data_IF_262254927855
#
_entry.id   IF_262254927855
#
_cell.length_a   1.000
_cell.length_b   1.000
_cell.length_c   1.000
_cell.angle_alpha   90.00
_cell.angle_beta   90.00
_cell.angle_gamma   90.00
#
_symmetry.space_group_name_H-M   'P 1'
#
loop_
_entity.id
_entity.type
_entity.pdbx_description
1 polymer ?
#
# COMPACT_ATOMS: atom_id res chain seq x y z
N UNK A 1 -22.74 -22.43 -24.39
CA UNK A 1 -21.31 -22.00 -24.51
C UNK A 1 -20.91 -20.84 -24.23
N UNK A 2 -21.72 -19.78 -24.99
CA UNK A 2 -21.55 -18.21 -24.94
C UNK A 2 -21.65 -17.56 -23.12
N UNK A 3 -22.96 -17.93 -22.56
CA UNK A 3 -22.97 -17.75 -21.80
C UNK A 3 -21.89 -17.59 -20.57
N UNK A 4 -21.14 -18.69 -20.55
CA UNK A 4 -20.32 -19.01 -19.12
C UNK A 4 -19.09 -18.14 -19.45
N UNK A 5 -18.70 -17.52 -20.65
CA UNK A 5 -17.37 -16.87 -21.04
C UNK A 5 -17.92 -15.13 -20.62
N UNK A 6 -18.96 -14.63 -20.32
CA UNK A 6 -19.12 -13.80 -19.90
C UNK A 6 -19.86 -13.54 -18.40
N UNK A 7 -19.49 -14.58 -18.03
CA UNK A 7 -19.57 -15.14 -16.35
C UNK A 7 -18.34 -15.28 -15.64
N UNK A 8 -17.38 -15.15 -16.34
CA UNK A 8 -16.10 -15.59 -15.97
C UNK A 8 -15.24 -13.74 -16.49
N UNK A 9 -15.65 -13.13 -17.13
CA UNK A 9 -15.57 -11.82 -17.50
C UNK A 9 -15.30 -10.91 -16.27
N UNK A 10 -16.71 -10.77 -15.79
CA UNK A 10 -16.64 -10.48 -14.54
C UNK A 10 -16.00 -10.59 -13.37
N UNK A 11 -15.54 -11.22 -12.75
CA UNK A 11 -14.35 -11.86 -11.97
C UNK A 11 -13.01 -11.57 -12.37
N UNK A 12 -12.68 -11.72 -13.39
CA UNK A 12 -11.53 -11.52 -14.04
C UNK A 12 -11.09 -10.21 -14.07
N UNK A 13 -11.88 -8.84 -14.46
CA UNK A 13 -12.39 -7.24 -14.14
C UNK A 13 -11.97 -7.07 -12.40
N UNK A 14 -12.38 -7.88 -11.43
CA UNK A 14 -12.58 -7.75 -10.05
C UNK A 14 -11.04 -8.07 -9.31
N UNK A 15 -10.55 -9.41 -9.97
CA UNK A 15 -9.36 -9.88 -9.85
C UNK A 15 -8.13 -8.68 -10.53
N UNK A 16 -8.23 -8.10 -11.44
CA UNK A 16 -7.17 -7.33 -12.13
C UNK A 16 -7.24 -5.71 -11.18
N UNK A 17 -8.59 -5.55 -11.05
CA UNK A 17 -8.92 -4.65 -10.07
C UNK A 17 -8.06 -4.62 -9.01
N UNK A 18 -8.80 -5.77 -8.21
CA UNK A 18 -8.24 -5.65 -6.75
C UNK A 18 -6.53 -5.97 -6.80
N UNK A 19 -6.07 -6.67 -8.25
CA UNK A 19 -4.32 -7.17 -8.13
C UNK A 19 -3.70 -5.87 -8.18
N UNK A 20 -4.12 -4.50 -8.85
CA UNK A 20 -3.79 -3.23 -8.88
C UNK A 20 -3.53 -2.35 -7.56
N UNK A 21 -5.04 -2.62 -7.07
CA UNK A 21 -5.31 -2.28 -5.92
C UNK A 21 -4.04 -2.30 -4.64
N UNK A 22 -4.00 -3.50 -4.41
CA UNK A 22 -2.81 -4.49 -3.68
C UNK A 22 -1.52 -3.96 -4.47
N UNK A 23 -1.17 -3.98 -5.54
CA UNK A 23 0.27 -3.92 -6.09
C UNK A 23 0.36 -2.08 -5.32
N UNK A 24 -0.61 -1.45 -5.57
CA UNK A 24 0.00 -0.14 -5.05
C UNK A 24 0.11 0.06 -3.65
N UNK A 25 -1.06 -0.72 -2.48
CA UNK A 25 -0.78 -0.48 -1.15
C UNK A 25 0.15 -1.30 -0.85
N UNK A 26 0.82 -1.95 -1.14
CA UNK A 26 1.94 -2.81 -0.81
C UNK A 26 3.43 -2.31 -1.32
N UNK A 27 3.31 -1.26 -2.65
CA UNK A 27 4.25 -0.55 -3.20
C UNK A 27 4.43 0.53 -2.15
N UNK A 28 3.82 1.46 -2.32
CA UNK A 28 3.56 2.28 -1.00
C UNK A 28 4.44 2.08 0.23
N UNK A 29 3.77 0.98 0.88
CA UNK A 29 4.61 0.67 1.98
C UNK A 29 6.00 0.14 1.94
N UNK A 30 6.67 -0.14 0.98
CA UNK A 30 7.47 -0.79 0.47
C UNK A 30 8.89 0.00 -0.01
N UNK A 31 7.95 1.45 -0.82
CA UNK A 31 8.96 2.36 -0.81
C UNK A 31 9.29 3.45 0.18
N UNK A 32 8.54 3.07 1.41
CA UNK A 32 8.97 4.12 2.65
C UNK A 32 10.59 3.90 3.23
N UNK A 33 10.94 2.45 2.93
CA UNK A 33 12.32 2.19 3.57
C UNK A 33 13.85 3.01 2.33
N UNK A 34 13.40 2.61 1.04
CA UNK A 34 14.23 3.57 -0.09
C UNK A 34 14.07 5.02 -0.07
N UNK A 35 13.00 5.43 0.41
CA UNK A 35 13.00 6.84 0.53
C UNK A 35 13.22 7.63 2.69
N UNK A 36 13.39 6.21 2.97
CA UNK A 36 13.86 6.95 4.50
C UNK A 36 15.32 7.39 4.34
N UNK A 37 16.09 6.91 3.71
CA UNK A 37 17.75 7.79 3.38
C UNK A 37 17.27 9.26 3.15
N UNK A 38 17.08 9.52 1.87
CA UNK A 38 17.22 10.50 0.89
C UNK A 38 16.12 11.47 2.02
N UNK A 39 15.22 11.46 2.54
CA UNK A 39 14.23 12.32 3.44
C UNK A 39 14.94 12.87 4.70
N UNK A 40 15.58 11.91 5.35
CA UNK A 40 16.66 11.90 6.44
C UNK A 40 17.50 12.81 5.75
N UNK A 41 18.36 12.77 4.87
CA UNK A 41 19.23 13.61 4.90
C UNK A 41 19.06 14.95 4.28
N UNK A 42 17.73 15.11 3.40
CA UNK A 42 17.15 16.12 3.13
C UNK A 42 16.78 17.21 3.79
N UNK A 43 15.79 16.16 4.85
CA UNK A 43 15.21 17.32 5.96
C UNK A 43 16.08 17.76 7.23
N UNK A 44 17.37 16.93 7.32
CA UNK A 44 18.24 16.81 8.08
C UNK A 44 17.15 16.14 9.70
N UNK A 45 16.55 15.25 9.25
CA UNK A 45 16.03 14.42 10.40
C UNK A 45 16.37 13.14 10.95
N UNK A 46 16.47 12.68 11.95
CA UNK A 46 17.07 11.48 12.40
C UNK A 46 16.01 10.45 11.94
N UNK A 47 16.20 9.28 11.98
CA UNK A 47 15.52 8.07 11.68
C UNK A 47 14.50 8.16 12.84
N UNK A 48 14.74 8.44 14.17
CA UNK A 48 13.23 8.97 15.08
C UNK A 48 12.25 9.26 14.45
N UNK A 49 12.39 10.51 13.83
CA UNK A 49 10.72 11.04 12.71
C UNK A 49 9.90 10.43 12.01
N UNK A 50 10.98 9.72 11.33
CA UNK A 50 10.01 8.71 10.04
C UNK A 50 9.96 7.26 10.97
N UNK A 51 10.82 6.68 12.21
CA UNK A 51 10.16 5.33 12.56
C UNK A 51 8.87 5.97 13.50
N UNK A 52 8.45 7.04 14.53
CA UNK A 52 7.50 7.42 14.97
C UNK A 52 6.14 7.79 14.15
N UNK A 53 6.57 8.49 12.33
CA UNK A 53 5.62 8.54 11.78
C UNK A 53 5.07 7.52 11.20
N UNK A 54 6.01 6.35 10.78
CA UNK A 54 5.40 5.16 10.77
C UNK A 54 4.78 4.25 11.94
N UNK A 55 5.27 4.48 13.12
CA UNK A 55 4.43 3.94 14.23
C UNK A 55 3.06 4.74 14.52
N UNK A 56 2.99 5.80 14.04
CA UNK A 56 1.70 6.59 14.24
C UNK A 56 1.03 5.49 13.31
N UNK A 57 1.24 5.96 11.48
CA UNK A 57 0.57 4.78 10.89
C UNK A 57 -0.17 3.69 11.45
N UNK A 58 0.96 2.98 11.68
CA UNK A 58 0.31 1.85 12.17
C UNK A 58 -0.43 1.46 13.63
N UNK A 59 -0.71 2.61 14.41
CA UNK A 59 -1.99 2.76 15.56
C UNK A 59 -2.97 3.68 14.68
N UNK A 60 -3.20 4.38 14.03
CA UNK A 60 -4.23 4.67 13.05
C UNK A 60 -5.09 3.64 12.26
N UNK A 61 -4.10 2.20 11.92
CA UNK A 61 -4.48 0.89 11.07
C UNK A 61 -5.45 0.22 11.97
N UNK A 62 -4.84 0.39 13.58
CA UNK A 62 -5.27 -1.16 14.58
C UNK A 62 -6.69 0.14 14.97
N UNK A 63 -6.65 1.41 15.00
CA UNK A 63 -7.99 1.96 15.07
C UNK A 63 -8.91 1.90 14.24
N UNK A 64 -8.65 2.19 12.81
CA UNK A 64 -9.39 1.79 11.66
C UNK A 64 -10.00 0.56 11.22
N UNK A 65 -9.35 -0.86 11.81
CA UNK A 65 -9.74 -2.12 11.75
C UNK A 65 -10.79 -2.42 12.24
N UNK A 66 -11.76 -2.06 11.65
CA UNK A 66 -13.35 -2.86 12.47
C UNK A 66 -13.22 -4.96 12.52
#
# INVERSE_FOLDING_TARGET
MFQVLDKFRQPIFVLIAGSILLALAFGIRHSFGIFLIPISEKNQWGREVFAMGLAFQNLMWGIWQP
#
